data_IF_235390621829
#
_entry.id   IF_235390621829
#
_cell.length_a   1.000
_cell.length_b   1.000
_cell.length_c   1.000
_cell.angle_alpha   90.00
_cell.angle_beta   90.00
_cell.angle_gamma   90.00
#
_symmetry.space_group_name_H-M   'P 1'
#
loop_
_entity.id
_entity.type
_entity.pdbx_description
1 polymer ?
#
# COMPACT_ATOMS: atom_id res chain seq x y z
N UNK A 1 8.74 3.69 7.99
CA UNK A 1 8.41 3.44 6.65
C UNK A 1 8.04 4.21 5.58
N UNK A 2 6.52 4.13 5.59
CA UNK A 2 5.72 5.71 4.60
C UNK A 2 6.20 6.96 5.11
N UNK A 3 6.25 7.36 6.54
CA UNK A 3 5.90 8.59 6.34
C UNK A 3 8.13 8.70 6.14
N UNK A 4 8.60 7.64 6.60
CA UNK A 4 10.10 8.40 6.30
C UNK A 4 10.67 8.44 4.70
N UNK A 5 9.87 7.97 3.83
CA UNK A 5 9.63 7.49 2.22
C UNK A 5 9.20 9.19 1.70
N UNK A 6 7.97 9.35 2.12
CA UNK A 6 7.37 10.48 2.03
C UNK A 6 8.45 12.23 2.36
N UNK A 7 8.80 12.03 3.32
CA UNK A 7 9.67 13.00 4.32
C UNK A 7 11.09 13.09 2.84
N UNK A 8 11.57 11.99 2.55
CA UNK A 8 12.21 11.73 1.75
C UNK A 8 12.64 12.45 0.31
N UNK A 9 11.36 12.56 0.10
CA UNK A 9 10.86 13.26 -1.52
C UNK A 9 10.21 15.10 -1.11
N UNK A 10 9.77 14.66 0.30
CA UNK A 10 9.26 16.18 0.49
C UNK A 10 7.97 16.52 0.68
N UNK A 11 7.51 15.33 0.02
CA UNK A 11 5.60 15.03 0.00
C UNK A 11 5.20 15.04 1.90
N UNK A 12 4.46 16.40 1.92
CA UNK A 12 3.57 17.21 2.92
C UNK A 12 2.16 16.77 2.79
N UNK A 13 1.37 16.00 1.64
CA UNK A 13 0.36 15.61 1.78
C UNK A 13 -0.52 14.62 3.22
N UNK A 14 -1.26 14.73 3.32
CA UNK A 14 -1.90 14.13 4.26
C UNK A 14 -1.61 12.69 4.29
N UNK A 15 -1.29 11.68 5.53
CA UNK A 15 -1.22 10.34 5.67
C UNK A 15 -3.27 9.85 5.88
N UNK A 16 -3.89 9.85 4.70
CA UNK A 16 -5.48 9.23 4.95
C UNK A 16 -5.03 7.74 5.49
N UNK A 17 -5.80 6.98 6.74
CA UNK A 17 -5.42 5.68 7.36
C UNK A 17 -6.98 5.63 7.18
N UNK A 18 -7.46 4.74 6.80
CA UNK A 18 -8.56 3.73 6.64
C UNK A 18 -8.82 2.59 7.38
N UNK A 19 -9.43 2.26 8.08
CA UNK A 19 -9.36 1.27 9.02
C UNK A 19 -10.28 0.36 8.26
N UNK A 20 -10.11 -1.40 8.59
CA UNK A 20 -10.74 -1.93 7.54
C UNK A 20 -11.46 -3.14 8.45
N UNK A 21 -12.67 -2.97 9.09
CA UNK A 21 -12.90 -4.17 10.34
C UNK A 21 -13.97 -5.13 9.53
N UNK A 22 -14.54 -4.64 8.29
CA UNK A 22 -15.68 -5.82 7.94
C UNK A 22 -15.15 -6.01 6.68
N UNK A 23 -15.73 -7.23 6.11
CA UNK A 23 -16.02 -7.62 4.59
C UNK A 23 -16.54 -6.64 3.71
N UNK A 24 -17.59 -5.88 4.09
CA UNK A 24 -18.27 -4.68 3.65
C UNK A 24 -17.31 -3.49 2.87
N UNK A 25 -16.40 -3.24 4.25
CA UNK A 25 -15.49 -2.57 4.23
C UNK A 25 -14.19 -2.63 3.15
N UNK A 26 -13.86 -4.05 3.46
CA UNK A 26 -13.12 -4.36 2.88
C UNK A 26 -13.08 -4.64 1.14
N UNK A 27 -14.33 -5.13 0.85
CA UNK A 27 -14.76 -4.69 -0.97
C UNK A 27 -14.95 -3.32 -1.63
N UNK A 28 -15.60 -2.46 -0.08
CA UNK A 28 -15.61 -0.80 -0.90
C UNK A 28 -14.11 -0.27 -0.94
N UNK A 29 -12.99 -0.56 -0.51
CA UNK A 29 -11.56 -0.27 -0.62
C UNK A 29 -11.09 -0.97 -1.01
N UNK A 30 -11.61 -2.44 -2.13
CA UNK A 30 -10.76 -2.92 -2.72
C UNK A 30 -9.14 -3.75 -1.80
N UNK A 31 -9.21 -4.12 -0.43
CA UNK A 31 -8.86 -4.85 0.61
C UNK A 31 -8.27 -5.68 0.28
N UNK A 32 -6.76 -5.94 -0.43
CA UNK A 32 -6.40 -7.21 0.03
C UNK A 32 -5.44 -7.67 1.08
N UNK A 33 -5.77 -6.90 1.85
CA UNK A 33 -5.18 -7.44 3.53
C UNK A 33 -4.25 -6.02 4.37
N UNK A 34 -4.12 -5.98 5.38
CA UNK A 34 -3.26 -5.38 6.19
C UNK A 34 -1.80 -5.55 6.59
N UNK A 35 -0.53 -4.71 6.62
CA UNK A 35 -1.04 -3.51 6.07
C UNK A 35 -1.24 -3.43 4.53
N UNK A 36 -1.63 -2.21 3.83
CA UNK A 36 -2.08 -1.76 2.52
C UNK A 36 -1.42 -0.44 2.38
N UNK A 37 -0.72 0.01 1.52
CA UNK A 37 -0.25 1.18 1.45
C UNK A 37 -0.74 1.22 0.35
N UNK A 38 -1.20 2.51 -0.38
CA UNK A 38 -1.39 3.41 -2.19
C UNK A 38 -0.91 4.77 -1.94
N UNK A 39 -0.43 5.20 -2.98
CA UNK A 39 0.07 6.10 -3.41
C UNK A 39 -0.54 6.72 -4.72
N UNK A 40 -1.08 7.84 -4.35
CA UNK A 40 -2.11 8.19 -5.39
C UNK A 40 -3.17 7.52 -5.61
N UNK A 41 -3.79 6.89 -4.76
CA UNK A 41 -4.72 5.68 -5.35
C UNK A 41 -4.23 4.05 -5.79
N UNK A 42 -2.73 4.19 -6.05
CA UNK A 42 -2.16 3.00 -6.68
C UNK A 42 -1.54 1.68 -5.38
N UNK A 43 -1.57 0.69 -5.52
CA UNK A 43 -0.82 0.26 -4.44
C UNK A 43 0.43 -0.30 -4.76
N UNK A 44 1.45 -0.04 -3.82
CA UNK A 44 2.55 0.30 -4.22
C UNK A 44 3.01 -1.24 -4.12
N UNK A 45 3.14 -2.30 -4.21
CA UNK A 45 3.25 -4.02 -4.75
C UNK A 45 3.52 -3.60 -6.23
N UNK A 46 4.39 -4.10 -6.75
CA UNK A 46 4.55 -4.45 -8.23
C UNK A 46 3.79 -5.55 -8.97
N UNK A 47 2.56 -5.38 -9.85
CA UNK A 47 1.73 -6.12 -10.27
C UNK A 47 0.58 -6.41 -9.52
N UNK A 48 0.54 -5.65 -8.76
CA UNK A 48 -0.62 -5.99 -7.62
C UNK A 48 -1.88 -5.93 -8.65
N UNK A 49 -3.11 -6.56 -8.60
CA UNK A 49 -4.42 -6.74 -9.14
C UNK A 49 -5.57 -6.65 -7.76
N UNK A 50 -6.61 -6.27 -8.24
CA UNK A 50 -7.84 -6.08 -7.57
C UNK A 50 -7.91 -7.38 -7.31
N UNK A 51 -8.14 -7.60 -5.09
CA UNK A 51 -8.78 -9.34 -5.26
C UNK A 51 -10.41 -8.96 -5.66
N UNK A 52 -10.89 -9.98 -6.05
CA UNK A 52 -12.49 -9.95 -6.31
C UNK A 52 -13.10 -10.62 -5.08
N UNK A 53 -13.09 -11.29 -4.18
CA UNK A 53 -13.31 -11.29 -3.14
C UNK A 53 -12.16 -10.69 -1.74
N UNK A 54 -12.52 -9.32 -1.32
CA UNK A 54 -11.26 -8.78 -0.39
C UNK A 54 -12.02 -8.92 1.04
N UNK A 55 -11.40 -10.00 1.66
CA UNK A 55 -12.00 -10.52 3.16
C UNK A 55 -10.86 -9.58 4.23
N UNK A 56 -10.69 -9.05 4.95
CA UNK A 56 -10.01 -8.24 6.26
C UNK A 56 -9.06 -9.22 6.23
N UNK A 57 -7.91 -9.21 6.34
CA UNK A 57 -6.54 -10.54 6.56
C UNK A 57 -5.26 -10.14 6.80
N UNK A 58 -4.45 -10.23 7.38
CA UNK A 58 -3.34 -9.71 7.06
C UNK A 58 -2.06 -10.10 6.14
N UNK A 59 -1.62 -9.10 5.23
CA UNK A 59 -0.88 -9.28 4.10
C UNK A 59 -0.06 -9.89 3.91
N UNK A 60 1.11 -10.70 3.30
CA UNK A 60 1.99 -11.46 3.57
C UNK A 60 2.81 -10.32 1.93
N UNK A 61 3.77 -9.96 1.96
CA UNK A 61 4.63 -9.10 0.41
C UNK A 61 5.81 -10.37 0.46
N UNK A 62 6.06 -10.71 -0.61
CA UNK A 62 7.04 -11.21 -1.05
C UNK A 62 8.52 -10.36 -1.97
N UNK A 63 9.24 -9.48 -0.63
CA UNK A 63 10.21 -9.06 -0.68
C UNK A 63 11.65 -9.49 -1.40
N UNK A 64 12.44 -8.95 -1.93
CA UNK A 64 13.97 -8.84 -1.80
C UNK A 64 14.41 -10.11 -0.65
N UNK A 65 14.11 -10.02 0.49
CA UNK A 65 14.27 -10.36 1.77
C UNK A 65 13.36 -11.63 2.34
N UNK A 66 12.72 -12.20 1.17
CA UNK A 66 12.08 -13.14 1.45
C UNK A 66 10.32 -12.77 1.87
N UNK A 67 9.40 -13.39 2.64
CA UNK A 67 8.15 -13.21 2.68
C UNK A 67 7.80 -12.10 4.18
N UNK A 68 7.22 -10.90 3.59
CA UNK A 68 6.96 -10.10 5.19
C UNK A 68 6.09 -9.61 5.47
N UNK A 69 5.55 -9.16 6.23
CA UNK A 69 4.16 -8.66 6.94
C UNK A 69 4.17 -7.20 6.64
N UNK A 70 5.29 -6.51 5.62
CA UNK A 70 5.33 -4.84 5.70
C UNK A 70 5.89 -4.97 3.78
N UNK A 71 5.44 -4.50 2.69
CA UNK A 71 5.95 -3.91 1.55
C UNK A 71 7.17 -3.52 1.92
N UNK A 72 8.24 -3.70 0.58
CA UNK A 72 9.21 -3.15 0.49
C UNK A 72 9.32 -1.96 0.29
N UNK A 73 10.17 -1.33 1.02
CA UNK A 73 10.72 0.40 1.02
C UNK A 73 10.83 0.74 0.05
N UNK A 74 11.42 0.33 -1.28
CA UNK A 74 11.78 0.43 -2.44
C UNK A 74 10.33 1.06 -3.41
N UNK A 75 9.75 0.16 -3.20
CA UNK A 75 8.29 0.47 -4.03
C UNK A 75 7.73 1.34 -3.45
N UNK A 76 7.42 1.47 -2.37
CA UNK A 76 7.13 2.74 -1.81
C UNK A 76 7.64 3.93 -2.15
N UNK A 77 8.99 3.90 -3.00
CA UNK A 77 9.78 5.11 -3.72
C UNK A 77 9.63 5.15 -4.55
N UNK A 78 9.00 3.92 -5.18
CA UNK A 78 9.02 3.95 -6.43
C UNK A 78 7.67 4.94 -7.36
N UNK A 79 6.58 4.18 -6.17
CA UNK A 79 5.61 4.84 -6.45
C UNK A 79 5.24 5.90 -6.41
N UNK A 80 6.14 7.08 -4.87
CA UNK A 80 6.04 8.64 -5.10
C UNK A 80 6.77 9.08 -6.04
N UNK A 81 7.81 8.40 -6.99
CA UNK A 81 8.76 8.89 -8.16
C UNK A 81 7.61 8.82 -8.91
N UNK A 82 6.83 7.59 -9.19
CA UNK A 82 5.58 7.64 -10.59
C UNK A 82 4.69 8.56 -10.24
N UNK A 83 4.32 9.37 -8.86
CA UNK A 83 2.99 9.81 -9.02
C UNK A 83 3.15 11.12 -8.95
N UNK A 84 4.85 11.90 -8.05
CA UNK A 84 5.60 13.08 -9.04
C UNK A 84 5.53 12.95 -10.58
N UNK A 85 6.14 12.45 -11.35
CA UNK A 85 5.69 12.80 -12.72
C UNK A 85 4.59 12.42 -14.00
N UNK A 86 3.26 12.35 -12.83
CA UNK A 86 2.42 12.45 -13.36
C UNK A 86 1.44 14.26 -13.34
#
# INVERSE_FOLDING_TARGET
MLADVLNEFGVTDPIERIEVPDVETGNRVVFPGSPTIRIDGLDVEPGWEPCEDCTPRCRLYLTSEGLRGVPEREWVRQAVLEAAAS
#
